data_IF_482220546052
#
_entry.id   IF_482220546052
#
_cell.length_a   1.000
_cell.length_b   1.000
_cell.length_c   1.000
_cell.angle_alpha   90.00
_cell.angle_beta   90.00
_cell.angle_gamma   90.00
#
_symmetry.space_group_name_H-M   'P 1'
#
loop_
_entity.id
_entity.type
_entity.pdbx_description
1 polymer ?
#
# COMPACT_ATOMS: atom_id res chain seq x y z
N UNK A 1 -4.85 19.73 1.34
CA UNK A 1 -4.90 18.09 1.33
C UNK A 1 -4.34 17.66 -0.06
N UNK A 2 -4.66 18.04 -1.27
CA UNK A 2 -4.44 17.67 -2.30
C UNK A 2 -2.61 17.71 -2.65
N UNK A 3 -2.45 19.10 -1.96
CA UNK A 3 -1.14 19.59 -2.50
C UNK A 3 -0.19 19.06 -1.79
N UNK A 4 -0.05 18.21 -0.61
CA UNK A 4 0.53 17.81 0.50
C UNK A 4 1.26 16.46 -0.53
N UNK A 5 -0.11 15.45 -1.03
CA UNK A 5 -0.68 14.31 -1.57
C UNK A 5 0.97 14.49 -3.11
N UNK A 6 0.84 15.45 -3.51
CA UNK A 6 1.43 15.52 -5.13
C UNK A 6 3.06 15.41 -4.31
N UNK A 7 2.98 16.32 -3.13
CA UNK A 7 4.26 16.52 -2.42
C UNK A 7 4.47 15.35 -2.43
N UNK A 8 4.17 14.60 -1.45
CA UNK A 8 4.02 12.90 -1.55
C UNK A 8 4.88 11.93 -1.96
N UNK A 9 3.45 12.20 -3.57
CA UNK A 9 4.02 11.19 -4.50
C UNK A 9 5.46 11.84 -5.38
N UNK A 10 5.68 12.67 -5.42
CA UNK A 10 7.15 13.02 -5.64
C UNK A 10 8.47 12.60 -4.60
N UNK A 11 8.26 12.15 -3.73
CA UNK A 11 9.27 12.01 -2.39
C UNK A 11 9.68 10.91 -2.89
N UNK A 12 10.90 10.10 -2.19
CA UNK A 12 10.86 9.13 -1.68
C UNK A 12 9.74 7.95 -1.12
N UNK A 13 9.86 6.32 -1.61
CA UNK A 13 8.98 5.78 -0.89
C UNK A 13 9.39 4.23 -1.17
N UNK A 14 8.55 3.36 -0.52
CA UNK A 14 8.92 2.24 0.11
C UNK A 14 7.70 1.19 -0.47
N UNK A 15 7.97 -0.05 -0.91
CA UNK A 15 7.15 -0.45 -1.49
C UNK A 15 7.10 -1.84 -0.70
N UNK A 16 5.71 -2.63 0.01
CA UNK A 16 5.10 -3.09 0.61
C UNK A 16 4.43 -4.37 -0.50
N UNK A 17 5.01 -5.08 -0.14
CA UNK A 17 4.89 -6.44 -1.23
C UNK A 17 4.97 -7.68 -0.85
N UNK A 18 4.35 -8.94 -1.54
CA UNK A 18 4.81 -10.59 -1.28
C UNK A 18 6.37 -10.89 -1.83
N UNK A 19 6.65 -10.09 -2.11
CA UNK A 19 8.48 -10.28 -2.48
C UNK A 19 9.40 -9.10 -2.01
N UNK A 20 10.59 -9.83 -1.57
CA UNK A 20 11.49 -9.00 -0.51
C UNK A 20 12.25 -8.00 -1.62
N UNK A 21 12.32 -7.93 -2.93
CA UNK A 21 12.65 -7.19 -3.56
C UNK A 21 12.32 -6.71 -4.85
N UNK A 22 12.31 -6.40 -5.89
CA UNK A 22 12.31 -6.25 -7.14
C UNK A 22 12.42 -7.30 -8.05
N UNK A 23 11.75 -7.74 -8.70
CA UNK A 23 12.22 -8.85 -10.10
C UNK A 23 12.43 -8.09 -11.13
N UNK A 24 13.54 -8.76 -11.18
CA UNK A 24 14.80 -8.21 -12.89
C UNK A 24 13.90 -8.40 -13.81
N UNK A 25 13.93 -7.56 -14.69
CA UNK A 25 13.35 -7.98 -15.88
C UNK A 25 13.95 -8.67 -16.80
N UNK A 26 14.80 -9.21 -16.30
CA UNK A 26 15.51 -10.29 -17.15
C UNK A 26 15.51 -11.71 -16.77
N UNK A 27 14.62 -11.64 -15.34
CA UNK A 27 14.84 -13.05 -14.40
C UNK A 27 14.41 -14.14 -14.61
N UNK A 28 14.09 -14.31 -16.13
CA UNK A 28 13.65 -15.97 -17.01
C UNK A 28 12.90 -16.44 -15.82
N UNK A 29 12.26 -16.18 -14.52
CA UNK A 29 11.33 -16.51 -13.75
C UNK A 29 9.69 -16.45 -14.07
N UNK A 30 9.30 -16.86 -13.31
CA UNK A 30 7.73 -17.04 -13.85
C UNK A 30 7.10 -15.53 -13.09
N UNK A 31 7.61 -14.88 -12.34
CA UNK A 31 7.06 -13.48 -12.24
C UNK A 31 5.93 -12.89 -12.40
N UNK A 32 5.92 -12.91 -13.91
CA UNK A 32 4.71 -12.29 -14.97
C UNK A 32 3.24 -13.77 -14.73
N UNK A 33 3.31 -14.77 -14.44
CA UNK A 33 2.30 -15.92 -14.27
C UNK A 33 2.00 -15.57 -13.21
N UNK A 34 2.70 -15.94 -11.89
CA UNK A 34 2.58 -15.62 -10.71
C UNK A 34 1.50 -13.92 -10.95
N UNK A 35 1.84 -12.86 -11.52
CA UNK A 35 1.25 -11.68 -11.17
C UNK A 35 0.11 -11.83 -11.78
N UNK A 36 -0.23 -12.49 -12.74
CA UNK A 36 -1.24 -12.67 -13.78
C UNK A 36 -2.46 -13.99 -12.81
N UNK A 37 -1.82 -14.63 -12.40
CA UNK A 37 -2.76 -15.46 -11.60
C UNK A 37 -3.11 -14.45 -10.34
N UNK A 38 -2.18 -14.07 -9.33
CA UNK A 38 -3.02 -13.08 -8.38
C UNK A 38 -4.04 -12.27 -8.99
N UNK A 39 -3.20 -11.16 -9.83
CA UNK A 39 -4.63 -10.18 -10.01
C UNK A 39 -5.76 -10.94 -10.93
N UNK A 40 -6.01 -11.65 -11.81
CA UNK A 40 -7.52 -12.47 -12.33
C UNK A 40 -8.04 -13.72 -11.34
N UNK A 41 -7.64 -13.68 -9.65
CA UNK A 41 -8.21 -14.70 -8.92
C UNK A 41 -8.39 -14.28 -7.85
N UNK A 42 -9.29 -15.18 -6.80
CA UNK A 42 -9.74 -14.64 -5.45
C UNK A 42 -8.26 -14.68 -4.58
N UNK A 43 -7.03 -14.44 -4.74
CA UNK A 43 -5.84 -14.32 -4.49
C UNK A 43 -5.45 -12.38 -4.23
N UNK A 44 -6.53 -11.93 -5.25
CA UNK A 44 -5.84 -10.15 -5.24
C UNK A 44 -7.01 -9.92 -3.81
N UNK A 45 -7.80 -10.47 -3.25
CA UNK A 45 -8.92 -10.52 -2.66
C UNK A 45 -8.08 -10.89 -0.76
N UNK A 46 -7.84 -11.84 -1.02
CA UNK A 46 -6.08 -12.51 0.08
C UNK A 46 -5.52 -11.48 0.60
N UNK A 47 -4.59 -10.80 -0.69
CA UNK A 47 -3.37 -9.78 -0.23
C UNK A 47 -4.42 -8.19 0.06
N UNK A 48 -5.42 -7.84 -0.23
CA UNK A 48 -5.93 -6.85 0.26
C UNK A 48 -6.21 -7.15 1.40
N UNK A 49 -6.74 -8.50 1.72
CA UNK A 49 -6.99 -8.54 3.45
C UNK A 49 -5.95 -8.10 4.41
N UNK A 50 -4.35 -8.44 3.48
CA UNK A 50 -3.53 -8.48 4.14
C UNK A 50 -3.08 -7.15 4.11
N UNK A 51 -2.97 -6.44 3.44
CA UNK A 51 -3.09 -4.57 3.49
C UNK A 51 -4.32 -4.29 4.80
N UNK A 52 -5.18 -4.51 4.38
CA UNK A 52 -6.12 -3.95 5.37
C UNK A 52 -5.56 -4.54 6.58
N UNK A 53 -5.61 -5.62 7.26
CA UNK A 53 -5.22 -5.73 8.28
C UNK A 53 -3.75 -4.35 8.60
N UNK A 54 -2.39 -4.75 7.79
CA UNK A 54 -1.61 -3.93 8.45
C UNK A 54 -2.16 -2.51 8.39
N UNK A 55 -3.31 -2.20 7.85
CA UNK A 55 -3.77 -0.69 7.48
C UNK A 55 -4.39 -0.31 9.44
N UNK A 56 -5.12 -1.44 9.52
CA UNK A 56 -5.99 -1.40 10.80
C UNK A 56 -5.12 -1.55 12.13
N UNK A 57 -4.03 -2.01 11.82
CA UNK A 57 -2.54 -1.94 12.96
C UNK A 57 -2.13 -0.41 13.30
N UNK A 58 -2.27 0.28 11.72
CA UNK A 58 -1.35 1.12 11.59
C UNK A 58 -2.53 2.38 12.09
N UNK A 59 -3.64 2.23 11.95
CA UNK A 59 -4.68 3.34 12.59
C UNK A 59 -4.65 2.79 14.20
N UNK A 60 -4.28 1.96 14.83
CA UNK A 60 -3.74 2.35 16.60
C UNK A 60 -2.64 2.78 16.77
N UNK A 61 -1.91 3.45 15.69
CA UNK A 61 -0.88 4.13 16.31
C UNK A 61 -0.97 5.62 16.01
N UNK A 62 -2.03 6.06 14.44
CA UNK A 62 -1.45 6.88 14.13
C UNK A 62 -3.05 7.53 13.58
N UNK A 63 -3.47 8.47 13.60
CA UNK A 63 -5.02 8.68 13.15
C UNK A 63 -4.45 8.56 11.43
N UNK A 64 -5.99 8.19 10.34
CA UNK A 64 -5.68 8.16 9.05
C UNK A 64 -6.55 9.19 8.63
N UNK A 65 -6.22 9.93 7.12
CA UNK A 65 -7.53 10.16 6.66
C UNK A 65 -7.15 10.00 4.86
N UNK A 66 -8.46 9.05 4.63
CA UNK A 66 -8.61 8.12 3.75
C UNK A 66 -9.67 8.67 2.48
N UNK A 67 -8.80 8.59 1.19
CA UNK A 67 -9.92 9.25 -0.10
C UNK A 67 -9.77 7.38 -0.50
N UNK A 68 -11.40 7.27 -1.36
CA UNK A 68 -11.51 6.31 -1.68
C UNK A 68 -11.64 6.50 -3.20
N UNK A 69 -11.18 7.48 -4.08
CA UNK A 69 -11.25 7.84 -5.10
C UNK A 69 -11.19 9.49 -5.82
N UNK A 70 -11.33 9.77 -6.84
CA UNK A 70 -11.56 11.03 -7.49
C UNK A 70 -12.37 11.90 -7.01
N UNK A 71 -13.79 11.25 -6.80
CA UNK A 71 -15.27 11.60 -6.46
C UNK A 71 -15.31 11.83 -5.22
N UNK A 72 -14.72 10.82 -4.14
CA UNK A 72 -14.66 11.10 -3.08
C UNK A 72 -13.60 12.16 -2.23
N UNK A 73 -14.59 12.77 -0.90
CA UNK A 73 -13.68 13.72 -0.12
C UNK A 73 -12.72 12.71 0.68
N UNK A 74 -11.83 13.69 1.41
CA UNK A 74 -11.15 12.11 2.24
C UNK A 74 -12.11 12.73 3.81
N UNK A 75 -11.94 11.64 4.41
CA UNK A 75 -13.03 10.85 5.51
C UNK A 75 -11.29 10.75 6.12
N UNK A 76 -11.39 11.30 7.55
CA UNK A 76 -10.81 11.41 8.91
C UNK A 76 -11.23 10.17 9.76
N UNK A 77 -10.05 9.21 9.92
CA UNK A 77 -10.46 7.74 11.00
C UNK A 77 -11.95 6.98 10.31
N UNK A 78 -11.60 6.35 9.25
CA UNK A 78 -13.19 5.54 9.24
C UNK A 78 -13.27 4.43 9.86
N UNK A 79 -14.64 4.07 10.56
CA UNK A 79 -14.82 2.85 11.02
C UNK A 79 -13.25 2.07 10.45
N UNK A 80 -13.24 0.51 11.34
CA UNK A 80 -12.14 -0.26 11.41
C UNK A 80 -13.16 -1.01 10.29
N UNK A 81 -14.07 -1.66 10.73
CA UNK A 81 -14.34 -2.91 9.71
C UNK A 81 -14.76 -2.13 8.19
N UNK A 82 -15.17 -0.59 8.02
CA UNK A 82 -15.44 -0.17 7.00
C UNK A 82 -14.32 0.01 5.93
N UNK A 83 -12.85 0.45 6.96
CA UNK A 83 -11.50 0.73 6.11
C UNK A 83 -11.50 -1.02 5.67
N UNK A 84 -11.53 -2.12 6.37
CA UNK A 84 -11.23 -3.24 5.79
C UNK A 84 -11.79 -3.72 4.99
N UNK A 85 -13.06 -3.79 4.96
CA UNK A 85 -14.21 -4.38 3.75
C UNK A 85 -13.89 -3.27 2.84
N UNK A 86 -13.75 -1.91 2.55
CA UNK A 86 -13.43 -1.28 1.58
C UNK A 86 -12.15 -1.66 0.50
N UNK A 87 -11.08 -2.31 1.53
CA UNK A 87 -9.62 -2.08 1.00
C UNK A 87 -10.00 -4.01 0.47
N UNK A 88 -10.90 -4.77 0.58
CA UNK A 88 -10.65 -6.60 0.79
C UNK A 88 -12.13 -6.39 -0.86
N UNK A 89 -12.46 -5.16 -0.79
CA UNK A 89 -13.51 -5.26 -1.86
C UNK A 89 -13.32 -4.55 -2.95
N UNK A 90 -12.17 -3.95 -3.13
CA UNK A 90 -11.71 -2.61 -3.84
C UNK A 90 -11.29 -3.24 -5.16
N UNK A 91 -11.85 -2.96 -6.01
CA UNK A 91 -12.11 -3.20 -7.74
C UNK A 91 -10.79 -2.90 -8.71
N UNK A 92 -11.02 -3.87 -9.32
CA UNK A 92 -9.45 -3.69 -10.20
C UNK A 92 -8.98 -2.28 -10.68
N UNK A 93 -9.97 -1.06 -10.93
CA UNK A 93 -9.81 0.08 -11.57
C UNK A 93 -9.64 0.99 -10.81
N UNK A 94 -9.43 0.19 -9.09
CA UNK A 94 -10.42 1.44 -7.85
C UNK A 94 -9.06 1.86 -7.25
N UNK A 95 -8.57 2.47 -6.38
CA UNK A 95 -7.17 2.80 -5.94
C UNK A 95 -8.26 3.43 -4.26
N UNK A 96 -7.03 3.65 -3.81
CA UNK A 96 -6.99 4.62 -2.08
C UNK A 96 -6.03 5.27 -1.72
N UNK A 97 -6.28 6.32 -1.45
CA UNK A 97 -4.85 7.28 -0.92
C UNK A 97 -5.16 7.15 0.38
N UNK A 98 -4.17 7.47 1.17
CA UNK A 98 -4.72 7.30 2.69
C UNK A 98 -2.95 8.64 3.71
N UNK A 99 -3.89 9.07 4.05
CA UNK A 99 -2.44 10.37 4.89
C UNK A 99 -2.25 9.89 6.12
N UNK A 100 -1.24 9.95 6.90
CA UNK A 100 -0.96 9.69 7.70
C UNK A 100 -0.97 11.46 8.37
N UNK A 101 -1.63 12.40 9.11
CA UNK A 101 -1.19 13.57 9.16
C UNK A 101 -0.64 13.95 10.37
N UNK A 102 0.22 13.36 11.10
CA UNK A 102 0.75 13.60 11.71
C UNK A 102 2.37 13.18 12.07
N UNK A 103 2.65 12.61 10.23
CA UNK A 103 3.92 12.13 9.83
C UNK A 103 3.63 12.36 8.65
N UNK A 104 3.49 13.13 7.78
CA UNK A 104 3.21 13.23 6.42
C UNK A 104 3.65 12.48 5.49
N UNK A 105 2.89 11.40 5.58
CA UNK A 105 3.59 9.94 4.81
C UNK A 105 1.75 9.57 4.25
N UNK A 106 2.49 9.12 2.92
CA UNK A 106 1.29 8.64 1.76
C UNK A 106 1.37 7.40 1.61
N UNK A 107 0.55 6.74 1.59
CA UNK A 107 0.16 5.15 1.47
C UNK A 107 -1.21 5.05 0.26
N UNK A 108 -0.59 4.27 -0.90
CA UNK A 108 -1.51 4.17 -1.83
C UNK A 108 -1.83 2.52 -2.12
N UNK A 109 -2.42 2.13 -2.55
CA UNK A 109 -3.48 0.89 -2.97
C UNK A 109 -4.00 1.13 -4.16
N UNK A 110 -3.70 0.16 -5.48
CA UNK A 110 -4.40 -0.17 -6.15
C UNK A 110 -4.83 -1.24 -6.67
N UNK A 111 -6.17 -1.44 -7.07
CA UNK A 111 -7.19 -2.47 -6.71
C UNK A 111 -6.45 -3.61 -8.28
N UNK A 112 -5.35 -3.31 -9.14
CA UNK A 112 -4.54 -4.53 -9.97
C UNK A 112 -3.17 -4.23 -9.64
N UNK A 113 -2.69 -3.81 -8.39
CA UNK A 113 -1.24 -4.26 -8.72
C UNK A 113 -1.63 -5.21 -7.09
N UNK A 114 0.01 -5.84 -7.43
CA UNK A 114 0.18 -6.86 -6.15
C UNK A 114 0.67 -6.22 -4.76
N UNK A 115 1.15 -5.10 -5.04
CA UNK A 115 2.12 -4.28 -3.63
C UNK A 115 1.09 -2.87 -3.09
N UNK A 116 1.34 -2.04 -2.19
CA UNK A 116 1.32 -1.14 -1.02
C UNK A 116 2.46 -0.05 -1.25
N UNK A 117 2.13 1.13 -1.46
CA UNK A 117 3.15 1.90 -2.01
C UNK A 117 3.12 2.94 -0.48
N UNK A 118 4.36 3.53 -0.25
CA UNK A 118 4.56 3.75 1.12
C UNK A 118 5.08 5.28 0.93
N UNK A 119 4.86 6.80 0.91
CA UNK A 119 5.67 7.17 0.40
C UNK A 119 5.76 8.27 1.77
N UNK A 120 6.89 9.11 1.06
CA UNK A 120 7.98 10.33 2.52
C UNK A 120 7.78 10.01 3.59
N UNK A 121 7.57 8.50 4.24
CA UNK A 121 7.81 7.78 5.40
C UNK A 121 9.03 8.03 5.80
N UNK A 122 8.89 8.37 7.28
CA UNK A 122 10.04 8.70 7.94
C UNK A 122 10.56 7.13 8.64
N UNK A 123 12.09 7.23 9.35
CA UNK A 123 12.68 6.23 9.53
C UNK A 123 12.06 5.43 10.42
N UNK A 124 11.11 6.23 11.08
CA UNK A 124 10.59 5.35 12.32
C UNK A 124 9.27 4.91 11.97
N UNK A 125 8.81 5.61 11.01
CA UNK A 125 7.68 4.85 10.43
C UNK A 125 8.00 3.71 10.12
N UNK A 126 9.09 3.54 9.04
CA UNK A 126 9.33 2.43 8.34
C UNK A 126 9.62 1.26 9.16
N UNK A 127 10.55 1.64 10.12
CA UNK A 127 10.62 0.51 11.24
C UNK A 127 9.52 0.34 11.75
N UNK A 128 8.19 1.09 12.02
CA UNK A 128 7.38 0.60 12.36
C UNK A 128 6.39 -0.53 11.27
N UNK A 129 6.28 0.08 10.15
CA UNK A 129 5.89 -1.06 8.76
C UNK A 129 6.65 -1.93 9.09
N UNK A 130 7.58 -2.17 8.67
CA UNK A 130 8.35 -3.68 8.62
C UNK A 130 7.31 -4.64 9.50
N UNK A 131 8.04 -4.81 10.83
CA UNK A 131 7.20 -5.59 11.23
C UNK A 131 5.94 -5.97 11.04
N UNK A 132 4.91 -4.93 10.94
CA UNK A 132 3.44 -5.12 10.69
C UNK A 132 3.32 -5.92 9.24
N UNK A 133 4.21 -5.43 8.25
CA UNK A 133 3.62 -6.01 7.26
C UNK A 133 4.62 -7.70 6.99
N UNK A 134 5.61 -8.07 8.05
CA UNK A 134 6.38 -8.94 7.80
C UNK A 134 4.82 -9.98 8.83
N UNK A 135 3.94 -9.90 9.36
CA UNK A 135 3.27 -10.48 10.27
C UNK A 135 2.35 -10.63 9.59
N UNK A 136 2.35 -9.87 8.38
CA UNK A 136 1.24 -10.61 7.41
C UNK A 136 1.61 -11.36 5.94
N UNK A 137 3.22 -11.20 6.21
CA UNK A 137 3.96 -12.17 5.23
C UNK A 137 4.36 -11.42 3.90
N UNK A 138 4.31 -10.10 4.22
CA UNK A 138 4.84 -9.44 3.36
C UNK A 138 6.48 -8.32 3.51
N UNK A 139 7.01 -7.90 2.89
CA UNK A 139 8.29 -7.33 3.18
C UNK A 139 8.04 -5.79 2.46
N UNK A 140 9.03 -5.26 2.87
CA UNK A 140 9.31 -3.64 3.30
C UNK A 140 10.57 -3.35 2.30
N UNK A 141 10.40 -3.08 0.91
CA UNK A 141 11.95 -2.77 0.67
C UNK A 141 11.47 -0.91 -0.06
N UNK A 142 13.01 -0.64 -0.35
CA UNK A 142 13.18 0.49 -1.13
C UNK A 142 13.38 0.09 -2.85
N UNK A 143 13.11 0.67 -3.66
CA UNK A 143 13.52 0.26 -5.49
C UNK A 143 14.87 1.15 -5.19
N UNK A 144 15.60 0.53 -5.85
CA UNK A 144 17.30 0.75 -6.20
C UNK A 144 16.71 2.29 -7.62
N UNK A 145 17.12 3.44 -7.16
CA UNK A 145 16.51 4.78 -8.33
C UNK A 145 17.44 4.35 -9.73
N UNK A 146 18.61 3.74 -9.45
CA UNK A 146 19.58 3.10 -10.36
C UNK A 146 19.78 2.67 -11.66
N UNK A 147 18.54 2.22 -12.20
CA UNK A 147 18.34 1.27 -12.99
C UNK A 147 16.81 1.36 -14.22
N UNK A 148 16.20 2.68 -14.25
CA UNK A 148 15.20 2.94 -14.80
C UNK A 148 16.44 3.19 -16.74
#
# INVERSE_FOLDING_TARGET
MENMVDELLNSQYWVIDMLPKQVPSNSGGQFFEVERLVLNSSRIAALHDRFASILLKLNCYYDIDVNWGADDGWQHNPEPSQLAERIATMPSNGYVRMVLPAEPALITISGDDMCMTLYGASKTLVELVKPLAQAEGLFVWQPNVEEA
#
